data_IF_600568143520
#
_entry.id   IF_600568143520
#
_cell.length_a   1.000
_cell.length_b   1.000
_cell.length_c   1.000
_cell.angle_alpha   90.00
_cell.angle_beta   90.00
_cell.angle_gamma   90.00
#
_symmetry.space_group_name_H-M   'P 1'
#
loop_
_entity.id
_entity.type
_entity.pdbx_description
1 polymer ?
#
# COMPACT_ATOMS: atom_id res chain seq x y z
N UNK A 1 -2.14 30.76 14.37
CA UNK A 1 -2.92 30.82 13.01
C UNK A 1 -3.99 29.92 13.30
N UNK A 2 -5.47 30.51 13.24
CA UNK A 2 -5.99 29.09 13.07
C UNK A 2 -7.26 29.17 11.89
N UNK A 3 -7.51 28.03 11.41
CA UNK A 3 -8.02 28.09 9.94
C UNK A 3 -7.40 27.17 8.68
N UNK A 4 -7.33 26.55 7.95
CA UNK A 4 -6.90 25.92 6.77
C UNK A 4 -6.12 27.03 5.88
N UNK A 5 -4.47 26.70 5.98
CA UNK A 5 -4.01 27.85 5.47
C UNK A 5 -3.47 27.35 4.01
N UNK A 6 -3.79 27.84 3.36
CA UNK A 6 -3.07 27.49 1.57
C UNK A 6 -1.88 28.18 1.43
N UNK A 7 -0.71 28.08 1.17
CA UNK A 7 0.17 28.89 0.51
C UNK A 7 0.43 28.54 -1.02
N UNK A 8 -0.39 29.07 -1.77
CA UNK A 8 -0.08 28.67 -3.06
C UNK A 8 1.75 29.27 -3.56
N UNK A 9 1.66 28.22 -5.02
CA UNK A 9 2.86 28.30 -5.65
C UNK A 9 3.71 29.87 -5.22
N UNK A 10 3.44 31.14 -5.82
CA UNK A 10 3.92 32.39 -5.74
C UNK A 10 4.10 33.27 -3.78
N UNK A 11 3.21 32.51 -3.25
CA UNK A 11 2.52 33.06 -1.86
C UNK A 11 4.18 32.60 -0.83
N UNK A 12 4.13 33.82 -0.06
CA UNK A 12 5.74 33.87 0.84
C UNK A 12 4.74 34.09 2.63
N UNK A 13 5.21 33.17 2.88
CA UNK A 13 4.64 33.24 4.81
C UNK A 13 5.85 33.36 5.05
N UNK A 14 6.51 34.14 5.88
CA UNK A 14 7.55 34.16 6.68
C UNK A 14 7.47 34.60 8.19
N UNK A 15 8.60 33.83 9.03
CA UNK A 15 8.43 34.30 10.38
C UNK A 15 9.70 35.11 10.45
N UNK A 16 9.14 36.34 11.06
CA UNK A 16 10.62 36.85 12.00
C UNK A 16 11.25 36.11 13.01
N UNK A 17 12.52 36.67 12.84
CA UNK A 17 13.83 35.94 14.19
C UNK A 17 13.19 35.86 15.51
N UNK A 18 13.59 35.13 15.85
CA UNK A 18 12.58 34.75 17.31
C UNK A 18 11.34 34.74 17.81
N UNK A 19 10.28 34.60 15.97
CA UNK A 19 9.25 34.99 16.46
C UNK A 19 8.88 33.51 16.88
N UNK A 20 7.49 33.26 17.36
CA UNK A 20 7.13 31.65 17.55
C UNK A 20 5.91 32.10 17.00
N UNK A 21 5.18 30.70 15.86
CA UNK A 21 3.98 30.30 15.53
C UNK A 21 3.66 29.01 15.16
N UNK A 22 2.33 29.12 15.61
CA UNK A 22 1.59 27.33 15.52
C UNK A 22 0.17 27.58 14.38
N UNK A 23 0.16 26.72 13.52
CA UNK A 23 -0.64 26.41 12.71
C UNK A 23 -1.09 25.38 13.82
N UNK A 24 -2.82 25.57 13.82
CA UNK A 24 -3.39 24.89 14.83
C UNK A 24 -4.17 23.76 13.43
N UNK A 25 -4.74 23.97 12.15
CA UNK A 25 -5.07 23.37 11.30
C UNK A 25 -4.48 22.83 10.02
N UNK A 26 -4.79 22.04 9.01
CA UNK A 26 -3.54 22.11 7.84
C UNK A 26 -3.33 23.02 7.19
N UNK A 27 -2.00 22.96 6.79
CA UNK A 27 -1.45 23.66 6.27
C UNK A 27 -0.75 22.59 4.52
N UNK A 28 -0.97 23.15 3.48
CA UNK A 28 -0.60 23.01 2.20
C UNK A 28 0.17 24.56 1.63
N UNK A 29 1.77 23.93 1.91
CA UNK A 29 2.59 24.91 0.99
C UNK A 29 3.22 24.58 0.04
N UNK A 30 2.69 25.11 -1.14
CA UNK A 30 3.17 25.11 -2.04
C UNK A 30 4.16 25.72 -2.64
N UNK A 31 4.08 27.17 -1.96
CA UNK A 31 4.89 28.23 -2.13
C UNK A 31 6.57 28.43 -1.02
N UNK A 32 6.70 30.03 -0.56
CA UNK A 32 7.84 29.92 0.27
C UNK A 32 7.13 29.86 1.58
N UNK A 33 7.65 29.27 2.57
CA UNK A 33 7.34 29.50 3.94
C UNK A 33 8.78 29.57 4.14
N UNK A 34 9.25 30.60 5.24
CA UNK A 34 10.61 30.98 5.67
C UNK A 34 10.67 30.75 7.06
N UNK A 35 11.82 30.59 7.87
CA UNK A 35 11.79 30.35 9.35
C UNK A 35 12.97 31.56 8.99
N UNK A 36 13.03 32.23 10.31
CA UNK A 36 14.69 33.11 10.71
C UNK A 36 15.00 32.44 11.60
N UNK A 37 15.91 32.69 12.26
CA UNK A 37 17.30 32.59 12.96
C UNK A 37 16.26 32.56 14.09
N UNK A 38 16.65 31.94 15.33
CA UNK A 38 15.57 31.72 16.80
C UNK A 38 14.40 31.61 16.48
N UNK A 39 13.46 31.33 15.42
CA UNK A 39 12.34 31.34 15.15
C UNK A 39 11.95 29.75 15.46
N UNK A 40 10.42 29.63 15.87
CA UNK A 40 9.47 28.12 16.16
C UNK A 40 8.71 27.95 15.35
N UNK A 41 8.37 27.10 14.74
CA UNK A 41 7.47 27.08 14.04
C UNK A 41 6.66 25.26 14.01
N UNK A 42 5.33 25.32 14.34
CA UNK A 42 4.34 24.56 15.33
C UNK A 42 3.29 24.16 14.04
N UNK A 43 3.25 23.04 13.38
CA UNK A 43 2.28 22.18 12.59
C UNK A 43 1.42 21.23 13.82
N UNK A 44 0.47 21.51 14.30
CA UNK A 44 -0.19 20.64 14.85
C UNK A 44 -1.19 20.22 14.61
N UNK A 45 -1.22 19.85 13.12
CA UNK A 45 -2.19 19.46 12.42
C UNK A 45 -1.36 18.80 10.94
N UNK A 46 -1.69 18.98 10.08
CA UNK A 46 -1.34 18.11 8.97
C UNK A 46 -0.54 19.51 8.20
N UNK A 47 0.85 18.83 7.58
CA UNK A 47 1.54 19.97 6.98
C UNK A 47 1.84 19.08 5.90
N UNK A 48 1.47 19.75 4.71
CA UNK A 48 1.97 18.99 3.31
C UNK A 48 2.87 20.20 2.26
N UNK A 49 3.27 19.93 0.98
CA UNK A 49 4.59 20.68 0.03
C UNK A 49 5.30 20.62 0.72
N UNK A 50 6.13 21.35 0.04
CA UNK A 50 7.63 21.80 -0.28
C UNK A 50 7.86 21.99 1.04
N UNK A 51 7.51 21.80 2.69
CA UNK A 51 8.38 22.19 3.79
C UNK A 51 8.76 23.44 4.13
N UNK A 52 9.79 24.06 5.18
CA UNK A 52 9.70 24.96 5.56
C UNK A 52 11.41 25.64 5.11
N UNK A 53 11.76 26.60 4.97
CA UNK A 53 13.11 27.26 4.64
C UNK A 53 13.52 28.02 5.40
N UNK A 54 14.82 28.14 5.46
CA UNK A 54 15.55 29.02 6.87
C UNK A 54 16.09 27.95 8.04
N UNK A 55 16.95 28.48 8.86
CA UNK A 55 17.49 28.09 9.99
C UNK A 55 16.41 28.26 11.22
N UNK A 56 14.82 28.32 10.98
CA UNK A 56 14.51 28.20 12.64
C UNK A 56 13.55 26.44 12.49
N UNK A 57 13.70 26.61 13.67
CA UNK A 57 13.35 25.28 14.11
C UNK A 57 11.36 24.57 13.82
N UNK A 58 11.40 23.36 13.72
CA UNK A 58 10.59 22.83 13.20
C UNK A 58 9.29 21.91 14.00
N UNK A 59 8.36 22.28 14.71
CA UNK A 59 8.08 21.04 15.20
C UNK A 59 6.72 20.58 14.54
N UNK A 60 6.25 19.10 13.93
CA UNK A 60 5.96 18.37 13.32
C UNK A 60 5.13 17.77 14.31
N UNK A 61 3.50 17.92 14.65
CA UNK A 61 2.70 16.93 15.37
C UNK A 61 1.48 16.66 14.57
N UNK A 62 1.24 16.89 13.55
CA UNK A 62 0.02 16.16 12.87
C UNK A 62 0.73 15.23 11.55
N UNK A 63 0.16 14.92 10.33
CA UNK A 63 0.67 14.68 9.66
C UNK A 63 1.19 15.14 8.55
N UNK A 64 2.23 14.37 8.16
CA UNK A 64 3.78 14.99 6.94
C UNK A 64 3.61 14.42 5.64
N UNK A 65 3.45 15.31 4.23
CA UNK A 65 3.60 14.38 3.59
C UNK A 65 3.83 15.68 2.56
N UNK A 66 5.64 15.14 1.99
CA UNK A 66 6.04 15.78 0.81
C UNK A 66 4.88 15.83 -0.21
N UNK A 67 5.25 16.89 -1.18
CA UNK A 67 4.02 17.28 -1.89
C UNK A 67 2.59 17.48 -1.82
N UNK A 68 1.99 18.27 -2.48
CA UNK A 68 0.20 17.94 -2.53
C UNK A 68 0.31 17.60 -3.98
N UNK A 69 0.51 17.97 -4.92
CA UNK A 69 0.82 16.49 -6.21
C UNK A 69 1.93 16.41 -6.78
N UNK A 70 1.79 15.49 -7.07
CA UNK A 70 3.77 14.69 -7.47
C UNK A 70 4.55 13.60 -6.27
N UNK A 71 5.51 13.24 -7.11
CA UNK A 71 7.02 13.13 -6.41
C UNK A 71 7.37 14.34 -5.97
N UNK A 72 7.69 14.78 -4.71
CA UNK A 72 8.27 16.05 -4.36
C UNK A 72 9.27 15.13 -2.97
N UNK A 73 10.35 16.80 -2.85
CA UNK A 73 11.22 16.39 -1.68
C UNK A 73 10.52 17.75 -0.89
N UNK A 74 10.30 17.50 0.43
CA UNK A 74 10.11 18.33 1.39
C UNK A 74 11.07 19.09 2.08
N UNK A 75 11.60 20.30 2.26
CA UNK A 75 12.81 20.69 2.61
C UNK A 75 12.54 21.36 3.74
N UNK A 76 13.58 21.08 4.94
CA UNK A 76 13.61 21.99 5.88
C UNK A 76 15.24 22.54 5.80
N UNK A 77 15.01 24.07 6.38
CA UNK A 77 16.17 24.45 6.31
C UNK A 77 16.97 24.78 8.05
N UNK A 78 16.22 24.39 9.01
CA UNK A 78 16.60 24.02 9.95
C UNK A 78 16.10 22.79 10.78
N UNK A 79 16.43 22.78 12.18
CA UNK A 79 15.81 21.61 12.77
C UNK A 79 14.51 20.87 13.06
N UNK A 80 14.16 19.78 12.86
CA UNK A 80 13.34 19.08 12.73
C UNK A 80 12.51 18.16 13.73
N UNK A 81 11.87 18.76 14.62
CA UNK A 81 11.29 17.39 15.66
C UNK A 81 9.96 16.86 15.42
N UNK A 82 9.80 15.40 15.43
CA UNK A 82 8.61 14.70 15.07
C UNK A 82 8.10 14.39 16.30
N UNK A 83 6.70 14.66 16.44
CA UNK A 83 6.02 14.47 18.16
C UNK A 83 5.11 13.08 17.53
N UNK A 84 4.82 12.56 19.11
CA UNK A 84 4.51 11.28 19.00
C UNK A 84 3.37 10.89 18.60
N UNK A 85 2.54 12.09 17.98
CA UNK A 85 1.23 11.22 17.16
C UNK A 85 1.13 12.03 15.65
N UNK A 86 3.03 12.78 15.43
CA UNK A 86 2.80 12.84 14.03
C UNK A 86 3.08 11.56 12.83
N UNK A 87 2.62 11.79 11.77
CA UNK A 87 2.56 10.71 10.82
C UNK A 87 2.92 11.16 9.34
N UNK A 88 4.59 10.68 8.98
CA UNK A 88 5.00 10.47 7.90
C UNK A 88 4.20 9.63 7.00
N UNK A 89 3.94 10.09 5.45
CA UNK A 89 3.54 9.50 4.63
C UNK A 89 4.56 9.87 3.24
N UNK A 90 5.01 8.89 2.61
CA UNK A 90 5.96 8.43 1.44
C UNK A 90 5.66 8.02 0.31
N UNK A 91 4.94 8.45 -0.50
CA UNK A 91 4.39 8.12 -2.16
C UNK A 91 5.49 7.60 -2.64
N UNK A 92 5.65 6.26 -3.09
CA UNK A 92 6.25 5.31 -3.76
C UNK A 92 5.71 4.78 -5.40
N UNK A 93 6.83 5.21 -6.17
CA UNK A 93 6.50 4.71 -7.88
C UNK A 93 7.36 3.83 -8.51
N UNK A 94 8.73 4.19 -7.93
CA UNK A 94 10.35 3.92 -8.47
C UNK A 94 11.19 4.25 -7.72
N UNK A 95 12.44 3.56 -7.72
CA UNK A 95 13.51 3.84 -7.64
C UNK A 95 14.12 5.10 -7.49
N UNK A 96 13.93 5.82 -8.54
CA UNK A 96 14.34 6.75 -9.02
C UNK A 96 14.46 8.46 -7.92
N UNK A 97 15.53 8.82 -7.57
CA UNK A 97 15.37 9.57 -6.39
C UNK A 97 14.90 11.12 -7.05
N UNK A 98 14.17 11.90 -6.17
CA UNK A 98 13.37 12.98 -6.70
C UNK A 98 12.90 12.82 -6.81
N UNK A 99 11.95 11.75 -8.25
CA UNK A 99 10.91 11.76 -9.26
C UNK A 99 9.95 10.57 -9.00
N UNK A 100 10.94 9.41 -8.20
CA UNK A 100 10.14 8.16 -7.73
C UNK A 100 9.31 7.60 -6.45
N UNK A 101 9.46 8.70 -5.66
CA UNK A 101 9.13 8.72 -4.29
C UNK A 101 9.56 10.17 -3.63
N UNK A 102 8.51 10.10 -3.00
CA UNK A 102 9.02 11.26 -1.58
C UNK A 102 9.87 11.14 -0.73
N UNK A 103 10.66 12.18 -0.89
CA UNK A 103 11.85 12.69 -0.06
C UNK A 103 12.01 13.93 0.91
N UNK A 104 12.49 13.41 2.21
CA UNK A 104 12.60 14.57 3.41
C UNK A 104 13.71 15.04 3.64
N UNK A 105 14.46 15.87 3.10
CA UNK A 105 15.91 16.98 3.23
C UNK A 105 15.25 17.83 4.09
N UNK A 106 16.36 17.58 5.34
CA UNK A 106 16.93 18.10 6.49
C UNK A 106 18.09 19.12 6.64
N UNK A 107 18.12 19.76 6.52
CA UNK A 107 19.28 20.79 6.68
C UNK A 107 19.85 20.84 7.80
N UNK A 108 19.38 20.75 9.08
CA UNK A 108 19.82 20.59 10.32
C UNK A 108 19.25 19.49 10.94
N UNK A 109 19.53 19.21 12.24
CA UNK A 109 18.72 18.07 12.62
C UNK A 109 17.63 17.31 13.02
N UNK A 110 17.68 16.25 12.77
CA UNK A 110 15.97 15.58 12.85
C UNK A 110 15.87 14.21 14.40
N UNK A 111 14.73 14.48 14.58
CA UNK A 111 14.53 13.99 15.86
C UNK A 111 13.57 12.95 15.22
N UNK A 112 13.47 12.12 15.36
CA UNK A 112 11.84 11.21 14.81
C UNK A 112 11.25 10.75 16.02
N UNK A 113 9.95 10.55 15.88
CA UNK A 113 8.81 9.89 16.29
C UNK A 113 7.84 9.76 15.77
N UNK A 114 6.28 9.39 16.62
CA UNK A 114 5.00 9.19 15.57
C UNK A 114 5.16 8.22 14.60
N UNK A 115 4.68 7.93 13.78
CA UNK A 115 4.81 6.74 12.30
C UNK A 115 5.37 7.33 11.05
N UNK A 116 5.76 6.40 10.39
CA UNK A 116 5.80 6.11 8.79
C UNK A 116 5.05 5.30 8.36
N UNK A 117 4.28 5.83 7.12
CA UNK A 117 3.52 5.12 6.31
C UNK A 117 3.74 5.34 4.68
N UNK A 118 3.86 4.22 4.04
CA UNK A 118 3.92 4.24 2.12
C UNK A 118 2.97 4.10 2.03
N UNK A 119 3.08 4.72 0.73
CA UNK A 119 1.74 4.88 -0.45
C UNK A 119 2.47 4.32 -1.59
N UNK A 120 1.85 3.21 -1.83
CA UNK A 120 2.45 2.42 -3.57
C UNK A 120 1.57 2.74 -4.22
N UNK A 121 1.96 3.57 -5.40
CA UNK A 121 1.17 3.98 -6.72
C UNK A 121 1.76 3.17 -7.81
N UNK A 122 3.25 2.08 -7.80
CA UNK A 122 3.48 1.54 -8.43
C UNK A 122 4.00 -0.12 -8.31
N UNK A 123 3.47 -1.08 -9.01
CA UNK A 123 4.43 -2.00 -8.23
C UNK A 123 5.63 -1.70 -9.42
N UNK A 124 6.90 -3.02 -8.07
CA UNK A 124 8.64 -2.48 -8.24
C UNK A 124 8.47 -3.57 -9.49
N UNK A 125 9.82 -3.85 -10.29
CA UNK A 125 10.13 -5.08 -10.61
C UNK A 125 11.29 -5.76 -10.23
N UNK A 126 12.21 -5.17 -9.24
CA UNK A 126 13.19 -5.14 -8.23
C UNK A 126 13.45 -5.11 -7.04
N UNK A 127 13.83 -5.81 -5.98
CA UNK A 127 14.19 -5.23 -4.77
C UNK A 127 14.79 -3.67 -4.45
N UNK A 128 14.46 -2.71 -3.92
CA UNK A 128 14.68 -1.22 -3.70
C UNK A 128 14.89 -1.18 -2.73
N UNK A 129 15.92 -0.54 -2.31
CA UNK A 129 16.07 0.51 -0.96
C UNK A 129 16.27 2.25 -1.27
N UNK A 130 14.99 2.91 -0.72
CA UNK A 130 14.86 3.96 -0.81
C UNK A 130 15.10 4.93 0.13
N UNK A 131 16.07 6.01 -0.08
CA UNK A 131 16.56 7.09 1.04
C UNK A 131 15.40 7.95 1.05
N UNK A 132 14.70 8.25 2.35
CA UNK A 132 13.70 8.69 2.31
C UNK A 132 13.76 9.72 3.12
N UNK A 133 14.65 9.89 4.05
CA UNK A 133 14.86 11.13 4.96
C UNK A 133 16.48 11.36 4.97
N UNK A 134 16.98 12.26 4.93
CA UNK A 134 18.18 13.23 5.20
C UNK A 134 18.26 14.42 6.09
N UNK A 135 19.46 14.26 7.17
CA UNK A 135 19.38 15.25 8.02
C UNK A 135 20.86 15.12 8.49
N UNK A 136 20.98 16.50 9.26
CA UNK A 136 22.64 17.00 9.65
C UNK A 136 22.81 15.94 10.99
N UNK A 137 22.13 15.80 12.08
CA UNK A 137 22.62 14.65 12.82
C UNK A 137 20.92 14.08 13.22
N UNK A 138 20.87 12.36 13.20
CA UNK A 138 19.66 12.28 12.97
C UNK A 138 19.45 11.27 14.52
N UNK A 139 18.33 11.09 15.18
CA UNK A 139 18.31 11.28 16.71
C UNK A 139 16.65 10.39 16.46
N UNK A 140 16.29 9.54 17.36
CA UNK A 140 14.77 8.70 17.60
C UNK A 140 15.13 7.75 16.40
N UNK A 141 13.63 6.99 16.49
CA UNK A 141 13.27 6.05 15.47
C UNK A 141 11.24 6.36 15.37
N UNK A 142 10.77 6.31 13.88
CA UNK A 142 9.38 6.15 13.96
C UNK A 142 9.10 5.21 15.04
N UNK A 143 8.07 5.19 15.92
CA UNK A 143 7.01 4.51 17.19
C UNK A 143 6.97 3.74 16.20
N UNK A 144 5.84 3.57 15.02
CA UNK A 144 5.25 2.55 14.41
C UNK A 144 5.55 2.90 12.90
N UNK A 145 5.78 1.65 12.54
CA UNK A 145 6.96 1.35 10.91
C UNK A 145 5.27 0.22 10.77
N UNK A 146 5.18 0.09 9.55
CA UNK A 146 5.10 -1.01 8.80
C UNK A 146 5.63 -2.47 9.09
N UNK A 147 4.54 -3.54 9.20
CA UNK A 147 5.43 -4.52 10.22
C UNK A 147 6.58 -5.79 8.72
N UNK A 148 7.16 -5.85 9.06
CA UNK A 148 7.94 -7.16 7.79
C UNK A 148 6.79 -8.17 7.26
N UNK A 149 7.05 -7.91 5.98
CA UNK A 149 6.24 -8.57 5.00
C UNK A 149 4.75 -8.13 4.71
N UNK A 150 4.29 -6.44 5.54
CA UNK A 150 3.27 -6.28 5.14
C UNK A 150 3.34 -6.02 3.49
N UNK A 151 1.93 -6.26 3.05
CA UNK A 151 1.60 -5.69 1.86
C UNK A 151 1.09 -4.16 1.39
N UNK A 152 1.81 -3.40 0.89
CA UNK A 152 1.81 -2.33 0.92
C UNK A 152 0.59 -1.64 0.04
N UNK A 153 0.50 -2.72 -1.47
CA UNK A 153 -0.11 -2.30 -2.15
C UNK A 153 0.46 -2.65 -3.28
N UNK A 154 -0.37 -2.94 -4.81
CA UNK A 154 0.03 -3.33 -5.82
C UNK A 154 1.24 -4.65 -5.95
N UNK A 155 1.42 -5.49 -4.83
CA UNK A 155 1.77 -6.99 -4.51
C UNK A 155 3.58 -5.97 -3.84
N UNK A 156 3.52 -4.77 -3.69
CA UNK A 156 5.10 -4.06 -2.86
C UNK A 156 4.78 -4.57 -1.44
N UNK A 157 5.94 -5.79 -1.23
CA UNK A 157 6.09 -6.10 0.37
C UNK A 157 6.83 -5.31 1.02
N UNK A 158 6.72 -5.17 2.31
CA UNK A 158 7.67 -4.01 3.30
C UNK A 158 8.56 -4.99 3.55
N UNK A 159 10.12 -4.72 3.57
CA UNK A 159 11.21 -5.59 4.10
C UNK A 159 12.23 -4.78 4.74
N UNK A 160 11.55 -3.81 5.40
CA UNK A 160 12.16 -3.43 6.98
C UNK A 160 12.87 -2.08 6.46
N UNK A 161 13.16 -1.17 7.65
CA UNK A 161 13.84 0.21 7.82
C UNK A 161 14.97 -0.13 8.19
N UNK A 162 15.78 0.92 7.73
CA UNK A 162 17.34 1.13 8.53
C UNK A 162 17.41 2.66 9.01
N UNK A 163 17.76 2.90 9.91
CA UNK A 163 18.33 4.28 10.81
C UNK A 163 19.79 4.14 10.81
N UNK A 164 20.44 4.91 9.66
CA UNK A 164 21.89 4.31 9.60
C UNK A 164 22.32 5.93 10.26
N UNK A 165 22.73 6.50 11.74
CA UNK A 165 23.33 7.27 12.44
C UNK A 165 24.36 7.55 12.05
N UNK A 166 25.47 6.58 10.98
CA UNK A 166 26.26 7.31 11.14
C UNK A 166 26.79 8.33 9.76
N UNK A 167 25.56 8.51 8.99
CA UNK A 167 24.99 8.68 7.61
C UNK A 167 24.23 9.49 7.90
N UNK A 168 23.18 9.88 9.23
CA UNK A 168 22.27 10.94 8.92
C UNK A 168 20.97 10.57 8.28
N UNK A 169 20.91 9.31 8.12
CA UNK A 169 19.48 8.82 7.24
C UNK A 169 18.37 7.85 7.17
N UNK A 170 17.23 8.05 6.91
CA UNK A 170 16.68 6.82 7.25
C UNK A 170 16.24 5.98 5.70
N UNK A 171 16.64 4.70 5.64
CA UNK A 171 16.54 3.64 4.52
C UNK A 171 14.70 2.98 4.46
N UNK A 172 14.24 3.02 3.64
CA UNK A 172 13.29 1.43 3.35
C UNK A 172 13.76 0.35 2.77
N UNK A 173 13.51 -0.66 2.85
CA UNK A 173 14.32 -1.54 1.98
C UNK A 173 12.45 -2.33 1.31
N UNK A 174 12.20 -2.24 -0.02
CA UNK A 174 11.10 -2.75 -0.48
C UNK A 174 11.18 -4.04 -1.26
N UNK A 175 10.62 -4.88 -1.46
CA UNK A 175 10.30 -6.25 -2.17
C UNK A 175 9.73 -5.87 -3.64
N UNK A 176 9.67 -6.36 -4.77
CA UNK A 176 8.51 -6.40 -5.53
C UNK A 176 7.83 -8.33 -5.15
N UNK A 177 6.83 -7.83 -4.97
CA UNK A 177 5.75 -8.92 -4.37
C UNK A 177 5.05 -9.43 -5.73
N UNK A 178 4.44 -10.49 -5.83
CA UNK A 178 3.93 -11.03 -7.35
C UNK A 178 2.51 -10.35 -7.54
N UNK A 179 2.12 -9.88 -8.95
CA UNK A 179 0.72 -9.65 -8.97
C UNK A 179 -0.10 -10.56 -9.14
N UNK A 180 -1.16 -10.93 -8.78
CA UNK A 180 -2.20 -11.76 -8.41
C UNK A 180 -1.72 -12.88 -7.27
N UNK A 181 -0.51 -12.48 -6.78
CA UNK A 181 -0.61 -13.47 -5.32
C UNK A 181 -1.37 -12.41 -4.17
N UNK A 182 -2.79 -12.97 -3.74
CA UNK A 182 -4.15 -12.17 -3.05
C UNK A 182 -3.73 -13.25 -1.79
N UNK A 183 -3.34 -14.59 -1.69
CA UNK A 183 -2.46 -14.80 -0.29
C UNK A 183 -1.74 -14.57 0.44
N UNK A 184 -0.19 -14.51 -0.11
CA UNK A 184 0.66 -13.75 0.18
C UNK A 184 1.57 -15.11 0.05
N UNK A 185 1.70 -15.88 -0.52
CA UNK A 185 2.86 -17.03 -0.24
C UNK A 185 3.47 -17.39 -1.63
N UNK A 186 3.56 -16.23 -1.83
CA UNK A 186 4.67 -15.72 -3.36
C UNK A 186 4.68 -17.20 -4.54
N UNK A 187 3.12 -17.64 -4.62
CA UNK A 187 2.60 -18.42 -5.52
C UNK A 187 1.38 -17.49 -6.52
N UNK A 188 1.29 -17.81 -7.74
CA UNK A 188 -0.42 -17.18 -8.30
C UNK A 188 -0.99 -18.51 -8.63
N UNK A 189 -1.72 -18.91 -7.76
CA UNK A 189 -2.73 -20.27 -8.36
C UNK A 189 -4.15 -20.23 -7.60
N UNK A 190 -5.03 -21.30 -7.72
CA UNK A 190 -6.58 -20.94 -7.30
C UNK A 190 -6.52 -20.77 -5.91
N UNK A 191 -5.46 -20.97 -5.33
CA UNK A 191 -5.95 -20.06 -3.50
C UNK A 191 -5.85 -18.63 -3.78
N UNK A 192 -5.06 -18.20 -4.80
CA UNK A 192 -5.45 -16.65 -5.07
C UNK A 192 -6.54 -16.39 -5.00
N UNK A 193 -7.32 -17.20 -6.40
CA UNK A 193 -8.43 -16.96 -6.88
C UNK A 193 -9.79 -17.26 -5.93
N UNK A 194 -9.27 -18.27 -4.69
CA UNK A 194 -10.11 -17.96 -3.54
C UNK A 194 -10.15 -17.22 -2.22
N UNK A 195 -8.92 -16.49 -2.39
CA UNK A 195 -9.22 -15.00 -1.77
C UNK A 195 -9.84 -14.12 -2.46
N UNK A 196 -9.63 -13.56 -3.42
CA UNK A 196 -10.40 -12.58 -4.20
C UNK A 196 -12.13 -12.99 -4.04
N UNK A 197 -12.32 -14.08 -4.50
CA UNK A 197 -13.88 -14.67 -4.41
C UNK A 197 -14.11 -14.41 -2.80
N UNK A 198 -13.65 -15.04 -1.94
CA UNK A 198 -14.46 -14.80 -0.41
C UNK A 198 -14.23 -13.34 -0.04
N UNK A 199 -13.72 -12.23 -0.88
CA UNK A 199 -13.38 -10.79 -0.51
C UNK A 199 -14.45 -10.08 -1.57
N UNK A 200 -15.16 -10.32 -2.70
CA UNK A 200 -15.70 -10.08 -3.58
C UNK A 200 -16.84 -9.10 -3.28
N UNK A 201 -16.70 -7.47 -3.34
CA UNK A 201 -17.29 -6.79 -3.04
C UNK A 201 -16.89 -6.15 -1.88
N UNK A 202 -15.80 -6.24 -1.72
CA UNK A 202 -15.56 -5.88 -0.46
C UNK A 202 -14.78 -4.23 -0.63
N UNK A 203 -14.32 -3.29 0.10
CA UNK A 203 -13.54 -2.30 -0.05
C UNK A 203 -12.20 -2.25 0.33
N UNK A 204 -11.14 -2.00 -0.59
CA UNK A 204 -9.64 -2.26 -0.17
C UNK A 204 -9.08 -0.85 -0.03
N UNK A 205 -8.50 -0.83 1.26
CA UNK A 205 -7.74 0.80 2.03
C UNK A 205 -6.45 -0.32 2.14
N UNK A 206 -5.30 0.54 1.78
CA UNK A 206 -5.46 1.87 0.55
C UNK A 206 -5.37 0.71 -0.63
N UNK A 207 -5.97 0.93 -1.91
CA UNK A 207 -6.45 0.63 -2.69
C UNK A 207 -4.61 -0.40 -3.39
N UNK A 208 -4.83 -1.47 -4.24
CA UNK A 208 -4.20 -2.13 -4.55
C UNK A 208 -4.03 -3.56 -3.15
N UNK A 209 -4.27 -3.64 -2.57
CA UNK A 209 -4.31 -4.58 -1.04
C UNK A 209 -5.49 -5.75 -1.16
N UNK A 210 -4.53 -6.69 -0.53
CA UNK A 210 -5.55 -7.96 -0.46
C UNK A 210 -5.81 -8.47 -2.27
N UNK A 211 -6.84 -8.62 -2.28
CA UNK A 211 -7.73 -9.03 -3.54
C UNK A 211 -7.98 -7.95 -4.75
N UNK A 212 -7.53 -6.66 -4.16
CA UNK A 212 -7.87 -5.70 -5.29
C UNK A 212 -6.19 -5.58 -6.17
N UNK A 213 -6.36 -6.42 -7.16
CA UNK A 213 -4.95 -6.29 -8.02
C UNK A 213 -4.75 -5.22 -9.11
N UNK A 214 -5.93 -4.81 -9.19
CA UNK A 214 -6.02 -3.24 -9.96
C UNK A 214 -6.11 -1.70 -9.72
N UNK A 215 -5.96 -1.88 -8.32
CA UNK A 215 -5.79 -0.93 -7.48
C UNK A 215 -7.25 0.44 -7.54
N UNK A 216 -8.09 -0.52 -7.80
CA UNK A 216 -9.48 0.75 -7.98
C UNK A 216 -9.99 0.94 -6.90
N UNK A 217 -9.19 -0.05 -5.68
CA UNK A 217 -10.25 0.28 -4.34
C UNK A 217 -11.22 -0.56 -3.84
N UNK A 218 -11.86 -1.64 -4.78
CA UNK A 218 -12.29 -2.44 -4.61
C UNK A 218 -12.17 -3.43 -5.44
N UNK A 219 -12.52 -4.83 -4.65
CA UNK A 219 -12.64 -6.36 -5.30
C UNK A 219 -12.93 -6.95 -6.03
N UNK A 220 -13.34 -6.31 -7.05
CA UNK A 220 -14.61 -6.52 -8.11
C UNK A 220 -13.69 -7.76 -9.31
N UNK A 221 -14.00 -7.49 -10.28
CA UNK A 221 -14.10 -8.21 -11.80
C UNK A 221 -12.48 -7.61 -12.55
N UNK A 222 -12.50 -6.63 -11.96
CA UNK A 222 -11.02 -5.96 -12.56
C UNK A 222 -10.22 -6.56 -11.98
N UNK A 223 -9.81 -7.22 -10.77
CA UNK A 223 -9.02 -7.58 -10.05
C UNK A 223 -8.49 -8.85 -10.43
N UNK A 224 -9.77 -9.74 -10.90
CA UNK A 224 -10.07 -10.96 -11.75
C UNK A 224 -9.28 -11.01 -13.08
N UNK A 225 -9.65 -10.15 -13.62
CA UNK A 225 -9.25 -9.41 -14.90
C UNK A 225 -7.49 -9.41 -15.03
N UNK A 226 -7.02 -8.91 -14.07
CA UNK A 226 -5.61 -8.82 -13.49
C UNK A 226 -4.95 -10.10 -13.64
N UNK A 227 -5.57 -11.14 -12.42
CA UNK A 227 -4.97 -12.36 -12.04
C UNK A 227 -5.12 -12.98 -13.07
N UNK A 228 -5.66 -13.19 -14.04
CA UNK A 228 -6.47 -14.11 -15.35
C UNK A 228 -5.29 -13.74 -16.62
N UNK A 229 -4.97 -12.61 -16.90
CA UNK A 229 -3.75 -12.31 -17.50
C UNK A 229 -2.71 -12.12 -17.22
N UNK A 230 -1.94 -12.71 -15.99
CA UNK A 230 -0.40 -13.03 -15.43
C UNK A 230 -0.92 -14.51 -15.39
N UNK A 231 -1.84 -15.63 -15.91
CA UNK A 231 -1.60 -16.73 -15.79
C UNK A 231 -2.42 -17.40 -15.10
N UNK A 232 -3.46 -16.40 -13.79
CA UNK A 232 -3.76 -17.51 -12.67
C UNK A 232 -4.83 -18.59 -13.19
N UNK A 233 -4.27 -19.51 -12.49
CA UNK A 233 -5.02 -21.01 -12.79
C UNK A 233 -4.58 -21.10 -14.56
N UNK A 234 -3.67 -21.67 -14.96
CA UNK A 234 -4.19 -22.98 -15.90
C UNK A 234 -5.03 -23.83 -15.06
N UNK A 235 -5.88 -23.97 -15.51
CA UNK A 235 -6.93 -24.98 -14.55
C UNK A 235 -6.18 -26.26 -14.57
N UNK A 236 -5.94 -26.90 -13.39
CA UNK A 236 -5.51 -28.97 -13.74
C UNK A 236 -6.36 -29.11 -14.43
N UNK A 237 -5.70 -29.55 -15.57
CA UNK A 237 -6.18 -30.50 -17.13
C UNK A 237 -7.01 -31.40 -16.10
N UNK A 238 -8.40 -30.88 -16.81
CA UNK A 238 -9.74 -31.39 -16.33
C UNK A 238 -9.78 -33.03 -16.34
N UNK A 239 -8.57 -33.69 -15.87
CA UNK A 239 -8.99 -35.79 -16.21
C UNK A 239 -10.41 -35.83 -16.52
N UNK A 240 -10.23 -36.61 -17.77
CA UNK A 240 -11.61 -37.09 -18.03
C UNK A 240 -12.33 -37.98 -16.79
N UNK A 241 -12.69 -37.52 -16.10
CA UNK A 241 -13.83 -38.09 -15.51
C UNK A 241 -13.95 -39.68 -16.23
N UNK A 242 -13.40 -40.84 -16.08
CA UNK A 242 -13.82 -42.39 -16.60
C UNK A 242 -15.25 -42.30 -16.14
N UNK A 243 -16.35 -42.51 -17.32
CA UNK A 243 -17.55 -42.32 -16.93
C UNK A 243 -17.54 -43.76 -16.16
N UNK A 244 -17.57 -43.77 -14.49
CA UNK A 244 -18.21 -45.41 -14.06
C UNK A 244 -19.27 -45.74 -14.24
N UNK A 245 -19.76 -46.61 -14.87
CA UNK A 245 -21.02 -47.67 -15.11
C UNK A 245 -22.17 -47.10 -15.41
N UNK A 246 -22.53 -45.78 -16.10
CA UNK A 246 -23.64 -45.85 -17.03
C UNK A 246 -23.87 -46.74 -17.66
N UNK A 247 -23.27 -47.33 -18.80
CA UNK A 247 -23.42 -48.47 -19.73
C UNK A 247 -23.88 -49.10 -18.99
N UNK A 248 -23.35 -49.55 -17.58
CA UNK A 248 -23.22 -50.85 -16.96
C UNK A 248 -24.30 -51.20 -16.76
N UNK A 249 -25.06 -50.00 -15.89
CA UNK A 249 -26.56 -49.84 -15.44
C UNK A 249 -27.50 -49.91 -16.68
N UNK A 250 -27.44 -49.72 -17.26
CA UNK A 250 -28.00 -49.45 -19.10
C UNK A 250 -28.56 -51.00 -18.88
N UNK A 251 -26.84 -51.66 -19.37
CA UNK A 251 -27.17 -53.37 -19.65
C UNK A 251 -27.54 -54.33 -18.71
N UNK A 252 -27.54 -53.59 -17.36
CA UNK A 252 -28.07 -54.81 -16.02
C UNK A 252 -29.57 -54.44 -16.14
N UNK A 253 -30.17 -53.24 -16.54
CA UNK A 253 -31.48 -52.93 -16.68
C UNK A 253 -32.05 -53.39 -17.60
N UNK A 254 -31.59 -53.66 -18.44
CA UNK A 254 -31.98 -54.67 -19.95
C UNK A 254 -32.05 -56.18 -19.81
N UNK A 255 -30.97 -56.57 -19.35
CA UNK A 255 -31.12 -57.74 -18.77
C UNK A 255 -32.06 -58.38 -18.03
N UNK A 256 -32.36 -57.52 -16.88
CA UNK A 256 -33.61 -57.73 -16.02
C UNK A 256 -35.06 -57.89 -16.78
N UNK A 257 -35.17 -56.98 -17.66
CA UNK A 257 -36.83 -56.92 -18.15
C UNK A 257 -36.58 -58.14 -19.49
N UNK A 258 -35.89 -58.52 -19.55
CA UNK A 258 -35.77 -59.91 -20.84
C UNK A 258 -36.47 -61.64 -20.12
N UNK A 259 -36.10 -61.03 -18.60
CA UNK A 259 -36.29 -62.31 -17.78
C UNK A 259 -38.10 -62.78 -17.38
N UNK A 260 -39.13 -61.60 -17.17
CA UNK A 260 -40.49 -61.75 -17.53
C UNK A 260 -41.26 -62.72 -18.31
N UNK A 261 -40.87 -64.58 -18.14
CA UNK A 261 -41.66 -65.19 -18.76
C UNK A 261 -43.28 -64.99 -18.26
N UNK A 262 -44.06 -64.98 -19.35
CA UNK A 262 -45.30 -64.86 -19.32
C UNK A 262 -45.80 -66.74 -18.89
N UNK A 263 -46.02 -66.98 -17.26
CA UNK A 263 -46.26 -67.99 -17.31
C UNK A 263 -47.70 -68.63 -17.29
N UNK A 264 -48.47 -69.00 -18.70
CA UNK A 264 -49.69 -69.14 -18.99
C UNK A 264 -50.46 -69.17 -17.99
N UNK A 265 -51.72 -69.10 -17.84
CA UNK A 265 -52.62 -69.70 -17.03
C UNK A 265 -53.71 -70.82 -18.09
N UNK A 266 -53.65 -72.08 -18.02
CA UNK A 266 -54.15 -73.14 -18.03
C UNK A 266 -56.02 -72.72 -17.47
N UNK A 267 -56.90 -72.37 -18.34
CA UNK A 267 -57.94 -72.85 -17.66
C UNK A 267 -58.45 -74.14 -17.48
N UNK A 268 -59.31 -74.75 -16.46
CA UNK A 268 -60.02 -75.78 -16.45
C UNK A 268 -61.08 -75.05 -15.75
N UNK A 269 -62.66 -75.69 -16.31
CA UNK A 269 -63.59 -75.68 -16.15
C UNK A 269 -64.78 -76.11 -17.35
N UNK A 270 -65.92 -76.82 -17.61
CA UNK A 270 -66.09 -78.02 -17.01
C UNK A 270 -66.81 -78.84 -17.60
#
# INVERSE_FOLDING_TARGET
MHGRVTNNTTGVISLAAGGQTTFHNDVTNNGQLKSATDSHLRFAAALSGSGVSGPGSVQLDGAVQPGSTGFRSMNFGGDVTFGDFSALTIDVRDAVPGTGFDELNIAGDASLAGSLSLRILASLTSPTTLTILRADELAGTFAAVPALGANLGLGVLFNGITYDYDQDVVRVSLLPGVTGDFNGDSSVDGTDFLMWQRHLGEAAHPAGVGADGDASGWIDGGDLAVWTAIGGASPPAQAAVPEPGAAALILVGLLGLGGRRVVGRRALAL
#
